data_IF_989314890750
#
_entry.id   IF_989314890750
#
_cell.length_a   1.000
_cell.length_b   1.000
_cell.length_c   1.000
_cell.angle_alpha   90.00
_cell.angle_beta   90.00
_cell.angle_gamma   90.00
#
_symmetry.space_group_name_H-M   'P 1'
#
loop_
_entity.id
_entity.type
_entity.pdbx_description
1 polymer ?
#
# COMPACT_ATOMS: atom_id res chain seq x y z
N UNK A 1 -1.42 -13.04 -24.46
CA UNK A 1 -2.02 -12.21 -23.00
C UNK A 1 -1.34 -12.28 -22.00
N UNK A 2 -1.24 -10.81 -21.28
CA UNK A 2 -0.60 -11.05 -20.34
C UNK A 2 -1.57 -11.52 -19.24
N UNK A 3 -0.61 -12.38 -18.53
CA UNK A 3 -1.03 -13.40 -16.93
C UNK A 3 -1.35 -11.96 -16.32
N UNK A 4 -2.71 -12.68 -15.78
CA UNK A 4 -3.66 -11.74 -14.42
C UNK A 4 -2.45 -11.56 -13.29
N UNK A 5 -1.52 -12.33 -13.13
CA UNK A 5 -0.52 -12.51 -12.53
C UNK A 5 0.72 -10.70 -12.62
N UNK A 6 0.88 -11.24 -13.83
CA UNK A 6 2.34 -9.81 -14.11
C UNK A 6 1.58 -8.58 -14.29
N UNK A 7 -0.32 -8.33 -14.61
CA UNK A 7 -0.95 -7.05 -14.32
C UNK A 7 -1.36 -6.59 -12.78
N UNK A 8 -1.37 -7.45 -11.58
CA UNK A 8 -1.33 -7.62 -10.69
C UNK A 8 -0.08 -6.89 -10.14
N UNK A 9 1.05 -7.26 -10.41
CA UNK A 9 2.31 -7.02 -10.13
C UNK A 9 2.60 -6.00 -9.93
N UNK A 10 2.62 -5.66 -11.27
CA UNK A 10 3.11 -4.31 -12.00
C UNK A 10 2.31 -3.13 -11.30
N UNK A 11 1.18 -3.65 -10.94
CA UNK A 11 0.23 -2.56 -10.11
C UNK A 11 0.50 -2.11 -9.04
N UNK A 12 0.31 -3.06 -7.78
CA UNK A 12 1.09 -3.38 -6.68
C UNK A 12 2.35 -2.74 -6.16
N UNK A 13 3.90 -2.75 -7.34
CA UNK A 13 4.79 -2.40 -7.21
C UNK A 13 4.95 -1.00 -7.74
N UNK A 14 4.14 -0.21 -9.06
CA UNK A 14 4.50 0.88 -9.73
C UNK A 14 3.42 1.90 -7.84
N UNK A 15 2.11 0.95 -7.70
CA UNK A 15 1.99 2.14 -6.15
C UNK A 15 2.68 2.33 -5.37
N UNK A 16 3.14 1.49 -4.87
CA UNK A 16 4.17 1.30 -3.83
C UNK A 16 5.62 1.78 -4.01
N UNK A 17 5.97 1.80 -4.92
CA UNK A 17 7.19 2.77 -5.36
C UNK A 17 6.93 3.88 -5.95
N UNK A 18 5.74 4.11 -6.15
CA UNK A 18 5.53 5.90 -6.39
C UNK A 18 5.35 6.61 -5.71
N UNK A 19 4.28 5.79 -4.22
CA UNK A 19 3.99 6.56 -2.70
C UNK A 19 5.47 6.68 -2.26
N UNK A 20 6.41 5.66 -2.52
CA UNK A 20 7.66 5.49 -1.41
C UNK A 20 8.93 6.71 -2.48
N UNK A 21 9.19 6.70 -3.03
CA UNK A 21 9.60 8.22 -3.87
C UNK A 21 9.34 9.59 -3.41
N UNK A 22 7.69 9.48 -3.52
CA UNK A 22 7.20 10.66 -3.04
C UNK A 22 7.51 11.39 -1.96
N UNK A 23 7.15 10.38 -0.92
CA UNK A 23 7.23 10.45 0.63
C UNK A 23 8.62 11.22 0.67
N UNK A 24 9.66 9.61 0.09
CA UNK A 24 10.63 9.71 0.60
C UNK A 24 11.39 11.09 0.03
N UNK A 25 11.41 11.82 -1.26
CA UNK A 25 11.81 12.79 -1.68
C UNK A 25 11.22 14.12 -1.08
N UNK A 26 10.01 14.21 -0.43
CA UNK A 26 9.62 15.38 0.52
C UNK A 26 10.46 15.10 1.26
N UNK A 27 10.60 14.28 2.33
CA UNK A 27 11.06 14.05 3.36
C UNK A 27 12.69 14.65 2.87
N UNK A 28 13.48 14.02 2.31
CA UNK A 28 14.64 14.60 1.39
C UNK A 28 14.94 15.80 1.11
N UNK A 29 13.45 16.63 0.85
CA UNK A 29 13.42 18.44 0.37
C UNK A 29 13.64 18.89 1.50
N UNK A 30 12.67 18.45 2.75
CA UNK A 30 12.51 19.14 4.35
C UNK A 30 13.65 19.28 4.69
N UNK A 31 14.31 18.19 4.92
CA UNK A 31 15.58 17.98 5.31
C UNK A 31 16.43 19.28 4.68
N UNK A 32 16.62 19.41 3.80
CA UNK A 32 17.44 20.59 3.06
C UNK A 32 17.23 21.85 3.30
N UNK A 33 15.63 22.43 3.06
CA UNK A 33 15.24 23.11 3.68
C UNK A 33 15.30 23.54 5.05
N UNK A 34 15.56 22.67 6.26
CA UNK A 34 15.98 23.10 7.33
C UNK A 34 16.86 22.78 7.67
N UNK A 35 17.66 22.55 7.15
CA UNK A 35 19.15 22.61 7.57
C UNK A 35 19.61 24.21 6.89
N UNK A 36 18.97 24.60 5.82
CA UNK A 36 19.15 25.86 5.02
C UNK A 36 19.07 27.38 5.99
N UNK A 37 17.67 26.86 6.66
CA UNK A 37 17.09 27.23 7.36
C UNK A 37 17.83 27.74 8.51
N UNK A 38 18.27 26.48 9.21
CA UNK A 38 19.29 26.29 10.51
C UNK A 38 20.02 27.18 10.65
N UNK A 39 20.93 27.23 8.96
CA UNK A 39 21.90 28.34 8.97
C UNK A 39 22.15 29.51 8.85
N UNK A 40 21.03 29.78 7.99
CA UNK A 40 20.40 31.17 8.24
C UNK A 40 20.06 31.63 9.40
N UNK A 41 19.36 31.05 10.60
CA UNK A 41 19.11 31.38 11.40
C UNK A 41 20.01 31.71 12.95
N UNK A 42 21.04 30.86 12.79
CA UNK A 42 22.12 30.62 13.05
C UNK A 42 23.41 32.34 12.93
N UNK A 43 23.25 32.56 11.47
CA UNK A 43 23.88 33.85 11.29
C UNK A 43 23.25 34.93 11.96
N UNK A 44 21.82 35.02 11.95
CA UNK A 44 20.74 35.70 12.20
C UNK A 44 21.07 36.01 13.74
N UNK A 45 21.29 35.02 14.55
CA UNK A 45 21.01 35.22 16.14
C UNK A 45 22.78 35.43 16.30
N UNK A 46 23.53 35.41 15.70
CA UNK A 46 24.70 36.01 16.05
C UNK A 46 24.63 37.83 16.32
N UNK A 47 24.15 37.99 14.47
CA UNK A 47 24.23 39.35 14.19
C UNK A 47 23.23 40.12 15.72
N UNK A 48 21.97 39.27 15.70
CA UNK A 48 21.29 40.05 16.94
C UNK A 48 21.36 39.53 18.57
N UNK A 49 22.37 38.92 18.83
CA UNK A 49 23.34 38.76 19.82
C UNK A 49 23.98 40.05 19.78
N UNK A 50 25.07 40.21 18.90
CA UNK A 50 25.58 41.60 18.84
C UNK A 50 25.36 42.86 18.83
N UNK A 51 24.17 42.81 18.02
CA UNK A 51 23.62 44.06 18.27
C UNK A 51 23.09 44.56 19.74
N UNK A 52 22.60 43.36 20.36
CA UNK A 52 21.92 43.61 21.71
C UNK A 52 23.19 44.31 22.70
N UNK A 53 24.06 43.50 22.45
CA UNK A 53 25.91 43.69 22.92
C UNK A 53 25.74 44.90 23.00
N UNK A 54 26.68 45.49 22.05
CA UNK A 54 26.87 47.03 21.72
C UNK A 54 25.43 47.78 21.94
N UNK A 55 24.68 47.73 21.81
CA UNK A 55 23.21 48.60 22.71
C UNK A 55 23.44 48.52 23.88
N UNK A 56 23.50 47.53 24.83
CA UNK A 56 23.69 47.99 25.95
C UNK A 56 24.47 48.43 26.87
N UNK A 57 25.78 48.39 26.08
CA UNK A 57 27.25 48.64 26.31
C UNK A 57 27.41 50.46 26.17
N UNK A 58 26.38 50.85 25.21
CA UNK A 58 26.14 52.12 24.78
C UNK A 58 25.20 52.79 26.18
N UNK A 59 23.80 51.97 26.41
CA UNK A 59 22.81 52.20 27.67
C UNK A 59 23.56 52.31 28.98
N UNK A 60 24.73 51.54 29.06
CA UNK A 60 25.46 51.51 30.23
C UNK A 60 26.66 52.53 30.65
N UNK A 61 26.64 53.16 29.25
CA UNK A 61 27.82 54.67 29.02
C UNK A 61 26.43 55.57 29.35
N UNK A 62 25.74 55.43 28.72
CA UNK A 62 24.99 56.49 28.91
C UNK A 62 24.37 56.96 30.18
N UNK A 63 23.99 55.72 30.84
CA UNK A 63 23.59 56.20 32.53
C UNK A 63 24.68 56.47 33.37
N UNK A 64 25.77 56.16 32.86
CA UNK A 64 27.18 56.76 33.75
C UNK A 64 27.32 58.00 33.73
N UNK A 65 26.81 58.37 32.06
CA UNK A 65 26.87 60.23 32.34
C UNK A 65 25.65 60.89 32.50
N UNK A 66 24.65 60.04 32.52
CA UNK A 66 23.39 61.05 33.54
C UNK A 66 23.66 60.98 34.89
N UNK A 67 24.55 59.87 35.98
CA UNK A 67 25.13 60.32 36.80
C UNK A 67 25.51 61.17 36.90
N UNK A 68 26.61 61.35 36.11
CA UNK A 68 27.50 62.77 36.02
C UNK A 68 26.45 64.13 35.96
N UNK A 69 25.56 63.89 35.38
CA UNK A 69 24.78 65.55 34.60
C UNK A 69 23.71 65.77 35.57
N UNK A 70 23.49 64.77 36.45
CA UNK A 70 22.85 64.71 38.37
C UNK A 70 23.21 65.25 38.81
N UNK A 71 24.57 65.20 38.92
CA UNK A 71 25.71 66.06 39.91
C UNK A 71 26.06 67.61 39.26
N UNK A 72 25.70 67.44 38.28
CA UNK A 72 25.49 69.07 37.79
C UNK A 72 24.21 69.82 38.08
N UNK A 73 23.20 68.91 37.73
CA UNK A 73 22.14 69.51 38.37
C UNK A 73 21.74 70.09 39.61
N UNK A 74 21.98 68.76 40.73
CA UNK A 74 22.19 69.11 41.83
C UNK A 74 23.43 70.54 42.01
N UNK A 75 24.22 70.96 41.74
CA UNK A 75 25.22 72.19 41.33
C UNK A 75 26.27 71.82 42.34
N UNK A 76 26.63 70.31 42.74
CA UNK A 76 28.07 70.02 42.76
C UNK A 76 28.99 69.78 41.86
N UNK A 77 28.59 70.00 40.67
CA UNK A 77 29.45 69.86 39.51
C UNK A 77 28.92 71.53 38.71
N UNK A 78 30.01 72.11 38.31
CA UNK A 78 29.69 73.08 37.14
C UNK A 78 29.51 72.46 36.06
N UNK A 79 28.94 72.63 34.82
CA UNK A 79 28.27 72.38 33.41
C UNK A 79 29.85 71.84 32.84
N UNK A 80 31.01 73.03 32.77
CA UNK A 80 31.65 72.58 32.22
C UNK A 80 32.71 71.67 33.20
N UNK A 81 33.04 71.74 34.67
CA UNK A 81 33.36 70.18 35.51
C UNK A 81 32.81 68.52 34.64
N UNK A 82 31.32 69.05 35.23
CA UNK A 82 30.38 68.00 34.62
C UNK A 82 30.74 67.64 32.92
N UNK A 83 30.72 68.33 31.88
CA UNK A 83 31.15 68.07 30.93
C UNK A 83 32.79 67.70 30.57
N UNK A 84 33.32 68.11 31.45
CA UNK A 84 35.05 67.51 31.19
C UNK A 84 35.16 65.85 31.97
N UNK A 85 34.53 66.02 32.77
CA UNK A 85 34.62 64.58 33.57
C UNK A 85 33.97 63.64 32.72
N UNK A 86 32.47 63.85 31.83
CA UNK A 86 32.16 62.85 30.98
C UNK A 86 32.90 62.60 29.70
N UNK A 87 33.50 63.77 29.51
CA UNK A 87 34.64 63.62 28.17
C UNK A 87 35.54 62.10 28.74
N UNK A 88 35.95 62.30 29.98
CA UNK A 88 37.53 61.82 30.63
C UNK A 88 36.80 60.09 30.71
N UNK A 89 35.66 60.23 31.49
CA UNK A 89 34.62 58.71 31.52
C UNK A 89 34.41 58.16 30.36
N UNK A 90 34.15 58.28 29.30
CA UNK A 90 34.44 58.14 27.96
C UNK A 90 35.54 57.73 27.26
N UNK A 91 36.45 58.63 27.20
CA UNK A 91 38.05 58.31 26.87
C UNK A 91 38.27 57.46 27.46
N UNK A 92 37.77 56.98 28.44
CA UNK A 92 38.83 55.91 29.98
C UNK A 92 37.87 54.56 29.17
N UNK A 93 36.86 54.64 28.75
CA UNK A 93 35.74 53.01 29.01
C UNK A 93 36.46 52.61 27.46
N UNK A 94 36.52 51.14 28.59
CA UNK A 94 36.96 50.32 27.72
C UNK A 94 36.28 48.97 27.56
N UNK A 95 35.96 47.97 26.52
CA UNK A 95 35.63 46.66 26.81
C UNK A 95 36.25 46.03 25.70
N UNK A 96 36.33 44.34 25.97
CA UNK A 96 36.57 43.43 24.27
C UNK A 96 37.84 43.13 24.78
N UNK A 97 38.46 43.13 26.08
CA UNK A 97 39.89 42.94 26.23
C UNK A 97 40.86 44.96 26.22
N UNK A 98 40.14 45.29 26.25
CA UNK A 98 40.56 46.94 25.80
C UNK A 98 40.39 47.25 24.28
N UNK A 99 39.88 46.56 23.74
CA UNK A 99 40.00 46.67 21.86
C UNK A 99 38.63 47.64 21.87
N UNK A 100 37.37 47.41 22.53
CA UNK A 100 36.43 47.97 22.54
C UNK A 100 36.62 49.49 22.71
N UNK A 101 35.53 50.56 22.38
CA UNK A 101 35.65 51.94 22.72
C UNK A 101 34.85 52.94 22.11
N UNK A 102 34.66 53.66 22.83
CA UNK A 102 33.40 54.80 22.88
C UNK A 102 33.79 56.09 22.18
N UNK A 103 32.87 57.13 21.12
CA UNK A 103 33.45 57.85 20.78
C UNK A 103 32.21 58.96 20.57
N UNK A 104 32.05 60.57 20.72
CA UNK A 104 30.93 61.05 20.77
C UNK A 104 31.30 62.60 20.00
N UNK A 105 30.38 62.70 19.18
CA UNK A 105 30.41 63.97 18.49
C UNK A 105 29.13 64.53 18.71
N UNK A 106 29.33 65.98 18.26
CA UNK A 106 28.16 67.14 18.75
C UNK A 106 27.13 67.11 17.70
N UNK A 107 25.58 67.03 18.33
CA UNK A 107 24.82 66.52 17.40
C UNK A 107 24.48 67.57 15.95
N UNK A 108 24.54 69.04 16.68
CA UNK A 108 24.00 69.69 15.47
C UNK A 108 25.21 70.46 14.31
N UNK A 109 26.13 70.52 15.15
CA UNK A 109 27.60 70.17 14.30
C UNK A 109 28.48 69.49 13.48
N UNK A 110 28.58 68.15 14.52
CA UNK A 110 29.16 66.85 14.09
C UNK A 110 30.43 67.06 14.21
N UNK A 111 31.04 68.36 14.97
CA UNK A 111 32.42 68.08 15.74
C UNK A 111 32.69 67.03 16.78
N UNK A 112 33.42 66.52 16.49
CA UNK A 112 34.46 65.44 17.54
C UNK A 112 34.48 65.69 18.87
N UNK A 113 33.51 65.20 20.01
CA UNK A 113 34.11 66.05 21.27
C UNK A 113 35.13 64.95 21.86
N UNK A 114 34.78 63.57 22.20
CA UNK A 114 35.39 62.46 22.58
C UNK A 114 36.15 61.70 21.61
N UNK A 115 37.21 60.68 21.90
CA UNK A 115 37.56 59.74 21.00
C UNK A 115 38.33 58.91 21.40
N UNK A 116 37.98 57.71 22.16
CA UNK A 116 39.09 56.77 22.99
C UNK A 116 40.24 56.58 22.00
N UNK A 117 40.04 56.20 21.09
CA UNK A 117 41.52 56.10 20.21
C UNK A 117 41.95 57.13 19.32
N UNK A 118 41.78 57.81 19.35
CA UNK A 118 42.17 58.99 18.38
C UNK A 118 42.41 60.84 18.80
N UNK A 119 42.59 60.32 20.43
CA UNK A 119 42.64 61.54 21.10
C UNK A 119 43.65 62.29 20.38
N UNK A 120 43.15 63.71 20.57
CA UNK A 120 43.84 64.74 20.11
C UNK A 120 44.24 64.53 18.51
N UNK A 121 43.88 63.72 17.89
CA UNK A 121 43.60 64.00 15.97
C UNK A 121 42.74 64.67 15.50
N UNK A 122 41.29 64.06 16.45
CA UNK A 122 39.87 64.64 15.77
C UNK A 122 38.89 65.14 16.57
N UNK A 123 39.16 65.17 17.98
CA UNK A 123 38.92 65.95 18.87
C UNK A 123 39.00 67.36 18.44
N UNK A 124 37.58 68.25 18.47
CA UNK A 124 37.11 69.58 18.10
C UNK A 124 37.40 70.20 16.53
N UNK A 125 37.22 68.70 15.80
CA UNK A 125 36.99 68.85 14.26
C UNK A 125 35.66 68.27 13.81
N UNK A 126 35.32 69.04 12.55
CA UNK A 126 34.58 68.28 12.14
C UNK A 126 34.73 67.10 11.39
N UNK A 127 33.72 65.63 11.09
CA UNK A 127 34.31 64.71 10.61
C UNK A 127 32.72 64.13 9.64
N UNK A 128 31.61 65.27 9.70
CA UNK A 128 30.61 64.60 8.94
C UNK A 128 30.94 63.73 7.66
N UNK A 129 32.06 64.33 7.03
CA UNK A 129 32.36 64.12 5.93
C UNK A 129 33.93 62.83 5.54
N UNK A 130 34.09 62.66 6.55
CA UNK A 130 34.57 61.53 6.59
C UNK A 130 34.43 60.45 6.03
N UNK A 131 35.49 59.45 5.40
CA UNK A 131 34.86 58.25 4.58
C UNK A 131 35.97 57.06 5.25
N UNK A 132 35.22 56.30 4.96
CA UNK A 132 36.09 54.71 5.29
C UNK A 132 36.31 54.26 3.97
N UNK A 133 37.24 52.96 3.98
CA UNK A 133 37.73 52.68 2.38
C UNK A 133 36.86 52.31 1.57
N UNK A 134 35.56 52.17 1.66
CA UNK A 134 34.38 51.93 0.86
C UNK A 134 34.01 53.38 -0.12
N UNK A 135 34.28 54.23 0.27
CA UNK A 135 33.71 55.52 -0.20
C UNK A 135 32.50 55.74 0.61
N UNK A 136 31.94 55.28 1.79
CA UNK A 136 30.78 55.28 2.32
C UNK A 136 31.22 56.37 3.26
N UNK A 137 30.26 57.67 3.38
CA UNK A 137 30.32 58.41 4.63
C UNK A 137 29.92 58.15 6.29
N UNK A 138 30.57 57.47 6.70
CA UNK A 138 30.33 56.74 7.82
C UNK A 138 29.78 57.62 9.44
N UNK A 139 30.92 58.80 9.53
CA UNK A 139 29.46 59.66 10.16
C UNK A 139 28.59 60.17 10.29
N UNK A 140 27.97 60.33 8.74
CA UNK A 140 26.52 60.38 8.06
C UNK A 140 25.62 59.65 8.29
N UNK A 141 26.12 58.12 8.35
CA UNK A 141 25.15 57.01 8.75
C UNK A 141 25.28 57.03 10.09
N UNK A 142 26.11 57.03 10.99
CA UNK A 142 26.16 56.86 12.05
C UNK A 142 25.23 57.92 12.70
N UNK A 143 24.68 59.40 12.42
CA UNK A 143 24.00 60.53 12.42
C UNK A 143 23.05 59.66 12.51
N UNK A 144 22.53 59.66 11.71
CA UNK A 144 21.22 58.62 10.94
C UNK A 144 20.62 57.63 11.86
N UNK A 145 21.50 56.45 12.35
CA UNK A 145 21.42 55.62 12.85
C UNK A 145 20.99 55.90 14.22
N UNK A 146 22.05 57.32 14.73
CA UNK A 146 21.09 57.72 16.26
C UNK A 146 20.00 58.47 16.11
N UNK A 147 19.77 59.22 15.39
CA UNK A 147 18.75 60.20 15.08
C UNK A 147 17.35 58.80 14.26
N UNK A 148 18.00 57.94 14.19
CA UNK A 148 16.53 57.11 13.56
C UNK A 148 15.25 56.72 14.32
N UNK A 149 15.46 56.66 15.83
CA UNK A 149 14.37 56.65 16.82
C UNK A 149 14.85 57.11 17.96
N UNK A 150 13.90 57.59 19.09
CA UNK A 150 14.29 57.74 20.09
C UNK A 150 15.41 56.83 21.20
N UNK A 151 15.33 55.62 20.67
CA UNK A 151 16.32 54.63 21.45
C UNK A 151 17.82 54.82 20.57
N UNK A 152 18.19 55.10 19.03
CA UNK A 152 19.33 55.18 18.80
C UNK A 152 18.99 54.38 17.77
N UNK A 153 20.27 53.78 17.23
CA UNK A 153 20.17 52.48 15.60
C UNK A 153 21.54 52.51 15.10
N UNK A 154 21.47 51.49 14.69
CA UNK A 154 22.42 50.67 14.60
C UNK A 154 22.80 51.68 12.91
N UNK A 155 24.47 51.38 12.60
CA UNK A 155 25.52 51.35 11.41
C UNK A 155 26.48 50.37 10.77
N UNK A 156 26.34 50.37 9.61
CA UNK A 156 27.29 49.26 9.49
C UNK A 156 28.64 50.05 8.72
N UNK A 157 29.63 50.03 8.86
CA UNK A 157 30.65 50.67 8.40
C UNK A 157 32.47 50.23 8.42
N UNK A 158 33.37 50.46 7.77
CA UNK A 158 34.74 49.81 7.66
C UNK A 158 35.62 50.62 8.54
N UNK A 159 36.34 50.19 9.49
CA UNK A 159 37.19 50.76 10.12
C UNK A 159 38.33 50.30 10.69
N UNK A 160 39.56 50.42 11.01
CA UNK A 160 40.56 49.67 11.24
C UNK A 160 40.47 49.33 13.29
N UNK A 161 41.22 48.05 12.99
CA UNK A 161 41.75 48.35 14.68
C UNK A 161 42.65 48.90 15.29
N UNK A 162 42.45 49.10 16.80
CA UNK A 162 43.01 50.08 17.28
C UNK A 162 44.47 49.43 16.91
N UNK A 163 45.32 50.42 16.46
CA UNK A 163 46.79 50.29 16.39
C UNK A 163 47.36 49.29 14.95
N UNK A 164 46.06 48.96 13.83
CA UNK A 164 46.05 48.43 12.82
C UNK A 164 45.98 49.56 11.62
N UNK A 165 46.00 48.96 10.59
CA UNK A 165 45.83 50.23 9.39
C UNK A 165 45.40 49.29 8.03
N UNK A 166 44.21 47.64 8.70
CA UNK A 166 43.70 47.43 7.68
C UNK A 166 42.47 47.50 8.14
N UNK A 167 41.27 47.91 7.18
CA UNK A 167 39.74 48.24 7.19
C UNK A 167 38.95 46.73 7.31
N UNK A 168 38.32 46.92 8.51
CA UNK A 168 37.64 45.91 8.37
C UNK A 168 35.75 46.50 8.87
N UNK A 169 35.27 45.33 8.23
CA UNK A 169 33.96 45.53 8.42
C UNK A 169 33.49 45.82 10.26
N UNK A 170 33.09 47.10 10.45
CA UNK A 170 32.33 47.03 11.91
C UNK A 170 30.90 47.89 11.83
N UNK A 171 29.93 47.53 12.85
CA UNK A 171 28.92 47.15 13.05
C UNK A 171 29.00 48.16 14.42
N UNK A 172 28.09 49.06 14.45
CA UNK A 172 27.99 50.45 15.42
C UNK A 172 26.44 50.45 15.91
N UNK A 173 26.45 50.92 17.44
CA UNK A 173 25.07 51.57 17.61
C UNK A 173 25.59 52.59 18.32
N UNK A 174 24.56 53.81 17.74
CA UNK A 174 24.90 55.05 18.09
C UNK A 174 23.21 55.41 19.20
N UNK A 175 23.36 56.54 20.05
CA UNK A 175 22.47 57.27 20.51
C UNK A 175 22.12 57.98 20.56
N UNK A 176 21.72 59.45 20.44
CA UNK A 176 21.81 60.55 21.49
C UNK A 176 21.57 60.56 23.15
N UNK A 177 22.71 61.23 23.19
CA UNK A 177 22.95 62.11 24.78
C UNK A 177 22.22 63.48 24.96
N UNK A 178 20.78 63.48 25.00
CA UNK A 178 20.77 64.66 25.14
C UNK A 178 20.71 65.84 25.89
N UNK A 179 21.03 65.41 27.43
CA UNK A 179 21.55 66.32 28.28
C UNK A 179 22.63 67.42 27.42
N UNK A 180 23.58 67.10 27.02
CA UNK A 180 24.73 67.42 26.20
C UNK A 180 24.63 67.79 24.53
N UNK A 181 23.81 67.39 24.23
CA UNK A 181 23.46 67.18 22.30
C UNK A 181 24.44 66.44 21.56
N UNK A 182 24.63 64.95 22.35
CA UNK A 182 26.15 64.27 21.92
C UNK A 182 25.74 63.18 21.41
N UNK A 183 26.08 62.67 19.93
CA UNK A 183 26.11 61.57 19.25
C UNK A 183 27.10 60.17 19.82
N UNK A 184 26.36 59.64 20.74
CA UNK A 184 27.41 58.94 21.28
C UNK A 184 27.30 57.13 20.69
N UNK A 185 28.55 56.99 20.11
CA UNK A 185 28.90 55.93 19.20
C UNK A 185 29.85 54.67 19.80
N UNK A 186 29.52 53.47 19.67
CA UNK A 186 30.38 52.47 20.17
C UNK A 186 30.04 50.84 18.94
N UNK A 187 30.85 50.41 18.75
CA UNK A 187 30.96 49.21 17.85
C UNK A 187 32.09 48.70 17.84
N UNK A 188 32.43 46.97 17.39
CA UNK A 188 33.24 46.40 17.08
C UNK A 188 32.96 45.58 15.88
N UNK A 189 34.12 44.91 15.53
CA UNK A 189 34.36 43.97 14.09
C UNK A 189 33.69 42.90 13.94
N UNK A 190 32.74 42.71 12.79
CA UNK A 190 31.95 41.62 12.73
C UNK A 190 32.38 40.31 12.01
N UNK A 191 33.74 40.64 11.35
CA UNK A 191 34.78 39.96 10.66
C UNK A 191 34.34 38.31 10.97
N UNK A 192 34.04 38.29 12.13
CA UNK A 192 33.89 36.98 12.91
C UNK A 192 33.04 36.11 12.78
N UNK A 193 31.63 37.02 12.51
CA UNK A 193 30.45 36.67 12.40
C UNK A 193 30.21 35.91 10.92
N UNK A 194 30.21 36.22 9.99
CA UNK A 194 30.66 35.51 8.96
C UNK A 194 31.62 34.08 8.52
N UNK A 195 33.03 34.26 9.36
CA UNK A 195 33.56 33.18 9.25
C UNK A 195 33.40 32.28 10.52
N UNK A 196 32.41 32.33 11.65
CA UNK A 196 31.67 31.66 12.38
C UNK A 196 30.61 30.90 11.73
N UNK A 197 29.88 31.79 10.69
CA UNK A 197 28.60 31.27 10.25
C UNK A 197 28.84 30.21 9.19
N UNK A 198 29.93 30.23 8.48
CA UNK A 198 30.34 29.66 7.67
C UNK A 198 31.60 28.56 8.57
N UNK A 199 31.82 28.20 8.80
CA UNK A 199 32.52 27.11 9.35
C UNK A 199 30.87 26.55 10.27
N UNK A 200 30.53 26.85 10.64
CA UNK A 200 29.04 26.30 10.88
C UNK A 200 28.19 25.96 10.05
N UNK A 201 27.88 26.51 9.05
CA UNK A 201 27.04 26.08 7.98
C UNK A 201 27.80 24.60 7.26
N UNK A 202 29.30 25.05 7.16
CA UNK A 202 30.39 23.88 6.51
C UNK A 202 30.26 22.03 7.73
N UNK A 203 30.46 22.45 9.00
CA UNK A 203 30.41 21.54 9.59
C UNK A 203 28.52 20.50 9.74
N UNK A 204 27.80 21.67 9.32
CA UNK A 204 26.32 21.30 9.30
C UNK A 204 25.89 20.28 7.88
N UNK A 205 26.75 21.07 6.43
CA UNK A 205 26.79 19.93 5.50
C UNK A 205 27.24 18.98 5.80
N UNK A 206 28.29 18.27 6.71
CA UNK A 206 28.69 16.73 6.67
C UNK A 206 27.92 16.11 7.44
N UNK A 207 26.87 16.80 8.13
CA UNK A 207 25.84 16.23 8.62
C UNK A 207 25.02 15.65 8.20
N UNK A 208 24.50 17.28 7.17
CA UNK A 208 23.58 17.00 6.28
C UNK A 208 23.27 16.02 5.17
N UNK A 209 25.06 15.94 4.47
CA UNK A 209 25.35 14.47 3.66
C UNK A 209 24.77 13.30 4.15
N UNK A 210 25.29 13.20 5.40
CA UNK A 210 24.96 11.87 6.15
C UNK A 210 23.87 11.50 6.40
N UNK A 211 22.86 12.63 6.82
CA UNK A 211 21.30 12.35 6.72
C UNK A 211 21.00 11.82 5.46
N UNK A 212 21.48 12.47 4.66
CA UNK A 212 20.79 12.44 2.89
C UNK A 212 20.76 11.01 2.62
N UNK A 213 22.51 10.29 2.88
CA UNK A 213 22.79 8.96 2.41
C UNK A 213 21.88 8.16 3.41
N UNK A 214 21.58 8.30 4.57
CA UNK A 214 21.13 7.17 5.40
C UNK A 214 19.89 7.94 4.82
N UNK A 215 19.05 8.31 4.60
CA UNK A 215 17.96 8.43 3.70
C UNK A 215 17.57 7.72 2.41
N UNK A 216 18.95 7.94 1.80
CA UNK A 216 18.59 7.25 0.36
C UNK A 216 18.89 5.29 0.51
N UNK A 217 19.58 5.12 1.62
CA UNK A 217 19.63 3.57 2.22
C UNK A 217 18.28 3.39 2.35
N UNK A 218 17.76 3.75 3.47
CA UNK A 218 16.17 3.57 3.81
C UNK A 218 15.17 3.40 2.99
N UNK A 219 15.04 4.69 1.88
CA UNK A 219 14.60 4.40 0.36
C UNK A 219 15.04 3.33 0.00
N UNK A 220 16.27 3.24 -0.34
CA UNK A 220 16.47 1.74 -0.94
C UNK A 220 15.54 0.52 -1.21
N UNK A 221 16.62 0.29 0.61
CA UNK A 221 15.07 -0.90 1.13
C UNK A 221 14.04 -0.88 1.24
N UNK A 222 13.25 0.17 1.27
CA UNK A 222 11.87 0.35 1.53
C UNK A 222 11.25 -0.07 -0.09
N UNK A 223 11.85 0.36 -0.91
CA UNK A 223 11.52 -0.01 -2.70
C UNK A 223 11.53 -1.62 -2.63
N UNK A 224 13.10 -1.91 -2.21
CA UNK A 224 12.82 -3.85 -2.44
C UNK A 224 11.80 -4.55 -1.53
N UNK A 225 11.62 -3.84 -0.52
CA UNK A 225 10.69 -4.35 0.80
C UNK A 225 9.01 -3.91 0.02
N UNK A 226 8.97 -2.99 -0.95
CA UNK A 226 7.56 -2.71 -1.61
C UNK A 226 7.00 -3.84 -3.08
N UNK A 227 8.71 -3.89 -3.85
CA UNK A 227 8.79 -4.83 -4.36
C UNK A 227 8.38 -6.55 -4.26
N UNK A 228 8.96 -6.73 -3.05
CA UNK A 228 8.58 -8.06 -2.62
C UNK A 228 7.50 -8.13 -2.47
N UNK A 229 6.97 -7.02 -1.46
CA UNK A 229 4.99 -7.12 -0.93
C UNK A 229 4.25 -7.14 -2.36
N UNK A 230 4.31 -6.17 -3.27
CA UNK A 230 4.13 -6.66 -4.31
C UNK A 230 3.85 -7.79 -5.22
N UNK A 231 5.08 -8.30 -5.47
CA UNK A 231 5.09 -9.96 -6.17
C UNK A 231 4.20 -10.91 -4.68
N UNK A 232 4.76 -10.82 -3.68
CA UNK A 232 3.85 -11.75 -2.77
C UNK A 232 2.15 -11.80 -2.82
N UNK A 233 1.44 -10.14 -3.14
CA UNK A 233 1.01 -9.95 -2.98
C UNK A 233 -0.28 -10.55 -4.37
N UNK A 234 0.70 -10.54 -5.42
CA UNK A 234 -0.21 -10.51 -6.36
C UNK A 234 -0.55 -12.20 -6.65
N UNK A 235 0.72 -12.83 -6.56
CA UNK A 235 0.74 -14.45 -6.38
C UNK A 235 -0.58 -14.67 -5.50
N UNK A 236 -0.62 -14.05 -4.27
CA UNK A 236 -1.78 -14.94 -3.40
C UNK A 236 -3.39 -14.21 -4.20
N UNK A 237 -3.71 -13.39 -5.04
CA UNK A 237 -4.86 -12.74 -5.50
C UNK A 237 -4.61 -13.83 -7.13
N UNK A 238 -3.55 -13.88 -7.85
CA UNK A 238 -3.61 -14.68 -8.93
C UNK A 238 -3.57 -15.79 -9.03
N UNK A 239 -3.09 -16.62 -8.34
CA UNK A 239 -2.85 -17.58 -8.46
C UNK A 239 -3.72 -18.78 -8.06
N UNK A 240 -4.64 -18.83 -7.08
CA UNK A 240 -5.98 -18.99 -6.53
C UNK A 240 -6.94 -19.28 -8.17
N UNK A 241 -7.22 -17.96 -8.48
CA UNK A 241 -8.07 -17.63 -9.90
C UNK A 241 -7.53 -18.15 -11.12
N UNK A 242 -5.79 -18.26 -11.24
CA UNK A 242 -5.47 -19.10 -12.44
C UNK A 242 -5.92 -20.73 -11.91
N UNK A 243 -5.83 -20.99 -10.76
CA UNK A 243 -5.97 -22.71 -10.54
C UNK A 243 -7.28 -23.01 -10.45
N UNK A 244 -8.97 -22.18 -10.13
CA UNK A 244 -9.91 -22.22 -10.64
C UNK A 244 -9.71 -22.22 -11.81
N UNK A 245 -9.38 -21.53 -13.09
CA UNK A 245 -9.77 -21.19 -14.17
C UNK A 245 -9.39 -22.24 -14.95
N UNK A 246 -8.02 -22.69 -14.34
CA UNK A 246 -7.44 -24.20 -14.87
C UNK A 246 -8.34 -25.57 -14.55
N UNK A 247 -9.22 -25.50 -13.64
CA UNK A 247 -9.36 -26.60 -13.24
C UNK A 247 -10.78 -26.46 -13.56
N UNK A 248 -11.91 -25.23 -13.88
CA UNK A 248 -12.92 -24.91 -14.64
C UNK A 248 -12.76 -25.53 -16.06
N UNK A 249 -11.66 -25.33 -17.05
CA UNK A 249 -11.59 -25.63 -18.11
C UNK A 249 -11.31 -27.40 -18.09
N UNK A 250 -10.85 -27.83 -16.98
CA UNK A 250 -10.77 -29.13 -17.14
C UNK A 250 -12.10 -29.80 -17.21
N UNK A 251 -13.10 -29.39 -16.60
CA UNK A 251 -14.25 -29.62 -16.16
C UNK A 251 -14.84 -29.89 -17.64
N UNK A 252 -14.85 -28.61 -18.18
CA UNK A 252 -15.51 -28.13 -18.94
C UNK A 252 -14.83 -29.31 -20.49
N UNK A 253 -13.58 -30.10 -20.74
CA UNK A 253 -13.05 -31.12 -21.26
C UNK A 253 -13.72 -32.45 -20.55
N UNK A 254 -14.58 -32.52 -19.83
CA UNK A 254 -14.75 -33.86 -19.37
C UNK A 254 -14.26 -34.29 -18.39
N UNK A 255 -13.01 -33.40 -17.84
CA UNK A 255 -12.13 -34.31 -16.84
C UNK A 255 -12.52 -33.98 -15.45
N UNK A 256 -12.85 -34.54 -14.82
CA UNK A 256 -13.48 -34.88 -13.31
C UNK A 256 -12.62 -35.05 -12.33
N UNK A 257 -11.80 -35.23 -12.40
CA UNK A 257 -10.45 -35.71 -11.80
C UNK A 257 -10.64 -35.60 -10.08
N UNK A 258 -10.07 -36.07 -9.35
CA UNK A 258 -9.64 -35.35 -8.31
C UNK A 258 -8.29 -35.16 -8.08
N UNK A 259 -8.16 -33.80 -8.42
CA UNK A 259 -6.76 -33.10 -8.22
C UNK A 259 -6.58 -32.69 -6.70
N UNK A 260 -5.94 -32.77 -5.93
CA UNK A 260 -5.16 -32.02 -4.82
C UNK A 260 -5.60 -30.60 -4.98
N UNK A 261 -6.03 -29.66 -3.84
CA UNK A 261 -6.09 -28.04 -3.91
C UNK A 261 -4.77 -28.15 -2.75
N UNK A 262 -4.01 -27.23 -3.49
CA UNK A 262 -2.91 -26.56 -2.30
C UNK A 262 -3.27 -25.98 -1.14
N UNK A 263 -3.19 -25.87 0.09
CA UNK A 263 -3.82 -25.66 1.44
C UNK A 263 -3.63 -23.89 1.30
N UNK A 264 -2.19 -23.35 0.45
CA UNK A 264 -2.43 -21.97 0.28
C UNK A 264 -3.28 -21.29 -0.45
N UNK A 265 -3.99 -22.06 -0.92
CA UNK A 265 -5.76 -21.50 -1.81
C UNK A 265 -6.52 -21.80 -0.96
N UNK A 266 -6.51 -22.60 -0.02
CA UNK A 266 -7.76 -22.14 0.82
C UNK A 266 -7.46 -21.30 1.98
N UNK A 267 -8.65 -20.08 1.01
CA UNK A 267 -8.87 -18.90 2.32
C UNK A 267 -10.16 -18.57 2.67
N UNK A 268 -9.96 -17.76 3.86
CA UNK A 268 -11.21 -17.25 4.62
C UNK A 268 -12.26 -16.44 3.50
N UNK A 269 -11.86 -15.76 2.29
CA UNK A 269 -12.21 -14.87 1.97
C UNK A 269 -13.12 -15.50 0.63
N UNK A 270 -13.39 -14.55 -0.48
CA UNK A 270 -14.24 -15.35 -1.71
C UNK A 270 -13.39 -15.97 -2.87
N UNK A 271 -12.11 -15.55 -2.28
CA UNK A 271 -11.14 -16.84 -3.59
C UNK A 271 -11.25 -18.16 -2.72
N UNK A 272 -11.02 -18.14 -1.23
CA UNK A 272 -11.75 -19.89 -0.84
C UNK A 272 -12.49 -20.04 -1.12
N UNK A 273 -13.80 -19.64 -1.26
CA UNK A 273 -14.57 -19.65 -0.96
C UNK A 273 -15.45 -19.85 -3.11
N UNK A 274 -14.43 -19.46 -3.61
CA UNK A 274 -14.89 -19.95 -5.45
C UNK A 274 -14.03 -21.29 -5.43
N UNK A 275 -12.76 -21.71 -4.58
CA UNK A 275 -12.66 -22.99 -4.51
C UNK A 275 -12.56 -24.37 -4.01
N UNK A 276 -13.22 -24.06 -2.76
CA UNK A 276 -14.22 -25.09 -1.86
C UNK A 276 -16.04 -24.83 -3.13
N UNK A 277 -16.15 -24.34 -3.83
CA UNK A 277 -17.79 -24.30 -5.21
C UNK A 277 -16.77 -24.89 -5.68
N UNK A 278 -15.93 -25.09 -6.68
CA UNK A 278 -15.27 -25.56 -7.22
C UNK A 278 -15.05 -27.18 -7.05
N UNK A 279 -14.76 -27.41 -5.68
CA UNK A 279 -14.43 -28.75 -4.96
C UNK A 279 -15.76 -29.45 -5.00
N UNK A 280 -16.71 -29.00 -4.46
CA UNK A 280 -18.49 -29.35 -4.18
C UNK A 280 -18.95 -29.74 -5.82
N UNK A 281 -18.78 -28.78 -6.99
CA UNK A 281 -19.03 -28.87 -8.27
C UNK A 281 -18.57 -30.28 -8.43
N UNK A 282 -16.86 -30.41 -8.85
CA UNK A 282 -16.61 -31.50 -8.71
C UNK A 282 -17.07 -32.73 -8.50
N UNK A 283 -17.36 -32.84 -6.82
CA UNK A 283 -17.36 -34.13 -5.99
C UNK A 283 -19.31 -34.22 -6.56
N UNK A 284 -19.86 -33.43 -6.86
CA UNK A 284 -21.26 -33.62 -7.55
C UNK A 284 -21.62 -34.22 -8.75
N UNK A 285 -20.64 -33.65 -9.67
CA UNK A 285 -20.78 -34.22 -11.08
C UNK A 285 -20.23 -35.43 -10.87
N UNK A 286 -18.81 -35.96 -10.77
CA UNK A 286 -18.16 -36.92 -10.24
C UNK A 286 -19.82 -38.07 -9.54
N UNK A 287 -20.39 -37.67 -8.49
CA UNK A 287 -21.58 -38.26 -8.31
C UNK A 287 -22.81 -38.83 -9.22
N UNK A 288 -23.08 -37.74 -9.94
CA UNK A 288 -23.89 -38.11 -11.00
C UNK A 288 -23.34 -38.71 -12.41
N UNK A 289 -22.28 -38.87 -12.61
CA UNK A 289 -21.55 -39.65 -13.50
C UNK A 289 -21.03 -40.96 -12.91
N UNK A 290 -21.04 -41.77 -11.45
CA UNK A 290 -21.33 -42.82 -11.31
C UNK A 290 -22.32 -42.93 -11.21
N UNK A 291 -23.81 -42.29 -11.15
CA UNK A 291 -24.83 -42.85 -11.28
C UNK A 291 -25.34 -43.27 -12.49
N UNK A 292 -25.01 -42.39 -13.31
CA UNK A 292 -25.52 -42.94 -14.48
C UNK A 292 -24.39 -43.96 -14.97
N UNK A 293 -23.15 -44.20 -14.62
CA UNK A 293 -22.34 -45.44 -15.00
C UNK A 293 -23.43 -46.67 -14.73
N UNK A 294 -23.31 -46.62 -13.25
CA UNK A 294 -24.31 -47.99 -12.22
C UNK A 294 -25.88 -48.40 -13.26
N UNK A 295 -26.71 -47.12 -13.27
CA UNK A 295 -27.86 -46.99 -14.24
C UNK A 295 -27.54 -47.73 -15.59
N UNK A 296 -26.61 -47.91 -16.29
CA UNK A 296 -26.15 -47.90 -17.55
C UNK A 296 -25.85 -49.32 -17.36
N UNK A 297 -25.30 -49.64 -16.80
CA UNK A 297 -24.48 -51.13 -16.49
C UNK A 297 -26.13 -52.20 -15.69
N UNK A 298 -26.98 -51.85 -15.00
CA UNK A 298 -27.87 -52.11 -14.37
C UNK A 298 -29.04 -52.66 -16.12
N UNK A 299 -29.02 -51.24 -16.94
CA UNK A 299 -29.86 -51.31 -18.31
C UNK A 299 -29.04 -52.44 -18.72
N UNK A 300 -27.99 -52.64 -19.38
CA UNK A 300 -26.94 -53.63 -19.77
C UNK A 300 -27.35 -55.21 -19.32
N UNK A 301 -27.62 -55.10 -17.74
CA UNK A 301 -27.83 -56.74 -17.10
C UNK A 301 -29.35 -56.98 -17.82
N UNK A 302 -30.48 -56.35 -17.77
CA UNK A 302 -31.56 -56.05 -17.90
C UNK A 302 -31.65 -56.71 -19.41
N UNK A 303 -31.22 -56.00 -20.28
CA UNK A 303 -31.21 -56.30 -21.59
C UNK A 303 -31.02 -57.99 -21.82
N UNK A 304 -29.68 -58.43 -21.06
CA UNK A 304 -29.14 -59.68 -21.20
C UNK A 304 -29.87 -60.35 -20.64
N UNK A 305 -30.79 -60.56 -19.33
CA UNK A 305 -31.68 -61.22 -19.05
C UNK A 305 -33.20 -61.12 -19.77
N UNK A 306 -33.38 -60.16 -20.79
CA UNK A 306 -34.41 -60.19 -21.57
C UNK A 306 -34.25 -60.58 -22.56
N UNK A 307 -33.21 -60.97 -22.98
CA UNK A 307 -32.51 -61.45 -24.67
C UNK A 307 -32.49 -63.28 -24.29
N UNK A 308 -31.82 -63.40 -23.20
CA UNK A 308 -32.27 -64.96 -22.34
C UNK A 308 -33.49 -65.81 -22.17
N UNK A 309 -34.37 -64.71 -21.70
CA UNK A 309 -36.27 -64.75 -21.72
C UNK A 309 -36.74 -65.01 -22.69
N UNK A 310 -36.20 -64.93 -23.90
CA UNK A 310 -36.80 -64.57 -24.94
C UNK A 310 -36.05 -65.75 -25.87
N UNK A 311 -35.31 -66.24 -25.74
CA UNK A 311 -34.70 -67.24 -26.04
C UNK A 311 -35.77 -68.18 -25.46
N UNK A 312 -35.53 -68.84 -24.16
CA UNK A 312 -36.32 -69.34 -23.74
C UNK A 312 -37.76 -69.17 -24.08
N UNK A 313 -38.14 -68.41 -24.26
CA UNK A 313 -39.47 -68.40 -24.68
C UNK A 313 -39.91 -68.97 -26.06
N UNK A 314 -38.83 -68.65 -27.41
CA UNK A 314 -38.24 -69.31 -28.38
C UNK A 314 -39.04 -71.22 -28.83
N UNK A 315 -38.03 -71.22 -27.67
CA UNK A 315 -37.92 -72.66 -27.53
C UNK A 315 -38.88 -73.05 -27.00
N UNK A 316 -39.37 -72.96 -26.14
CA UNK A 316 -41.14 -73.22 -25.47
C UNK A 316 -42.06 -73.07 -26.25
N UNK A 317 -41.85 -71.92 -27.00
CA UNK A 317 -42.89 -72.00 -28.50
C UNK A 317 -42.72 -73.53 -29.53
N UNK A 318 -41.72 -73.17 -29.68
CA UNK A 318 -41.53 -74.54 -30.59
C UNK A 318 -41.71 -75.68 -30.10
N UNK A 319 -41.68 -76.28 -28.46
CA UNK A 319 -41.94 -77.51 -27.89
C UNK A 319 -43.19 -77.26 -28.13
N UNK A 320 -44.49 -76.37 -28.34
CA UNK A 320 -45.67 -76.50 -27.60
C UNK A 320 -45.93 -76.65 -29.41
N UNK A 321 -45.06 -76.12 -30.34
CA UNK A 321 -45.73 -76.16 -31.91
C UNK A 321 -45.19 -77.35 -32.23
N UNK A 322 -44.55 -78.34 -31.03
CA UNK A 322 -44.67 -79.99 -31.99
C UNK A 322 -45.49 -81.07 -30.76
N UNK A 323 -45.85 -80.22 -29.44
CA UNK A 323 -46.42 -81.10 -29.16
C UNK A 323 -47.89 -80.79 -29.81
N UNK A 324 -48.39 -79.58 -30.78
CA UNK A 324 -49.57 -79.64 -31.60
C UNK A 324 -49.69 -80.53 -32.57
N UNK A 325 -48.27 -80.67 -32.97
CA UNK A 325 -48.10 -81.74 -34.08
C UNK A 325 -48.44 -83.23 -33.71
N UNK A 326 -47.82 -83.26 -32.45
CA UNK A 326 -47.73 -84.89 -32.06
C UNK A 326 -49.62 -85.29 -31.45
N UNK A 327 -50.40 -84.11 -30.75
CA UNK A 327 -51.56 -83.79 -31.00
C UNK A 327 -52.28 -84.66 -32.19
N UNK A 328 -51.92 -83.87 -33.20
CA UNK A 328 -52.54 -84.27 -34.45
C UNK A 328 -52.55 -84.78 -35.22
N UNK A 329 -51.19 -85.72 -35.34
CA UNK A 329 -51.16 -87.14 -35.26
C UNK A 329 -51.67 -87.79 -34.13
N UNK A 330 -51.76 -87.60 -33.39
CA UNK A 330 -52.87 -88.65 -32.41
C UNK A 330 -53.77 -88.86 -32.93
N UNK A 331 -54.49 -87.58 -32.91
CA UNK A 331 -56.07 -87.57 -33.09
C UNK A 331 -56.16 -88.24 -34.83
N UNK A 332 -55.31 -88.05 -35.08
CA UNK A 332 -55.84 -88.54 -36.93
C UNK A 332 -55.68 -90.28 -36.44
N UNK A 333 -54.96 -90.93 -35.46
CA UNK A 333 -54.72 -92.42 -35.32
C UNK A 333 -56.40 -92.64 -34.55
N UNK A 334 -56.80 -91.57 -33.44
CA UNK A 334 -57.84 -91.92 -33.15
C UNK A 334 -59.27 -91.82 -34.08
N UNK A 335 -59.34 -90.89 -35.34
CA UNK A 335 -60.32 -91.37 -35.84
C UNK A 335 -59.96 -92.24 -36.98
N UNK A 336 -58.79 -92.97 -37.02
CA UNK A 336 -58.94 -94.27 -37.89
C UNK A 336 -59.31 -94.94 -37.02
N UNK A 337 -59.10 -95.51 -35.33
CA UNK A 337 -59.76 -96.37 -34.55
C UNK A 337 -61.34 -95.83 -34.43
N UNK A 338 -61.50 -94.84 -34.70
CA UNK A 338 -63.30 -94.85 -34.53
C UNK A 338 -63.89 -95.37 -35.98
N UNK A 339 -63.21 -95.40 -37.01
CA UNK A 339 -63.53 -96.18 -38.13
C UNK A 339 -63.28 -97.66 -38.01
N UNK A 340 -62.58 -98.21 -37.54
CA UNK A 340 -62.57 -99.75 -37.67
C UNK A 340 -63.66 -100.10 -36.61
N UNK A 341 -63.79 -99.23 -35.03
CA UNK A 341 -64.72 -99.82 -34.56
C UNK A 341 -66.51 -99.23 -35.25
N UNK A 342 -66.51 -98.32 -36.11
CA UNK A 342 -67.73 -98.47 -36.75
C UNK A 342 -67.84 -99.99 -37.61
N UNK A 343 -66.89 -100.02 -38.62
CA UNK A 343 -66.62 -100.80 -39.18
C UNK A 343 -67.34 -102.31 -38.63
N UNK A 344 -66.85 -102.36 -36.97
CA UNK A 344 -66.69 -103.77 -36.29
C UNK A 344 -68.28 -103.24 -35.57
N UNK A 345 -68.65 -101.96 -35.41
CA UNK A 345 -70.12 -102.35 -35.07
C UNK A 345 -71.03 -102.32 -36.00
N UNK A 346 -70.65 -101.84 -37.72
CA UNK A 346 -71.77 -102.67 -38.59
C UNK A 346 -71.73 -104.44 -38.74
N UNK A 347 -70.16 -105.14 -38.70
CA UNK A 347 -70.52 -106.69 -38.68
C UNK A 347 -70.87 -107.22 -37.60
N UNK A 348 -71.27 -106.71 -36.27
CA UNK A 348 -71.87 -107.06 -34.89
C UNK A 348 -73.33 -106.66 -35.47
N UNK A 349 -73.52 -105.91 -35.82
CA UNK A 349 -75.21 -105.62 -36.67
C UNK A 349 -76.02 -106.50 -37.80
N UNK A 350 -75.01 -106.77 -38.83
CA UNK A 350 -74.82 -107.89 -39.35
C UNK A 350 -75.40 -109.33 -39.26
N UNK A 351 -74.55 -109.61 -38.25
CA UNK A 351 -74.07 -111.01 -37.26
C UNK A 351 -75.58 -110.67 -35.68
N UNK A 352 -75.82 -110.01 -36.14
CA UNK A 352 -77.42 -109.44 -34.71
C UNK A 352 -78.39 -109.69 -35.70
N UNK A 353 -78.80 -109.21 -36.75
CA UNK A 353 -79.78 -110.07 -37.88
C UNK A 353 -79.83 -111.53 -38.15
N UNK A 354 -78.52 -111.91 -38.61
CA UNK A 354 -78.12 -113.37 -38.91
C UNK A 354 -78.51 -114.12 -37.66
N UNK A 355 -77.94 -114.03 -36.09
CA UNK A 355 -79.05 -114.38 -35.55
C UNK A 355 -79.92 -114.34 -35.33
N UNK A 356 -81.05 -113.12 -35.26
CA UNK A 356 -82.21 -112.93 -35.36
C UNK A 356 -83.07 -113.90 -36.17
N UNK A 357 -82.39 -113.51 -37.51
CA UNK A 357 -82.66 -114.60 -38.67
C UNK A 357 -83.14 -116.19 -38.05
N UNK A 358 -81.89 -116.48 -37.96
CA UNK A 358 -81.59 -117.87 -37.15
C UNK A 358 -82.33 -118.58 -35.94
N UNK A 359 -82.86 -117.43 -35.35
CA UNK A 359 -83.79 -117.78 -34.34
C UNK A 359 -85.28 -117.59 -34.18
N UNK A 360 -85.48 -116.99 -35.50
CA UNK A 360 -86.60 -117.56 -36.26
C UNK A 360 -86.96 -118.78 -36.91
N UNK A 361 -85.88 -118.85 -37.32
CA UNK A 361 -85.99 -119.81 -38.33
C UNK A 361 -85.99 -121.43 -37.25
N UNK A 362 -85.13 -121.25 -36.17
CA UNK A 362 -85.39 -122.45 -35.06
C UNK A 362 -86.49 -122.46 -34.00
N UNK A 363 -87.17 -120.97 -33.77
CA UNK A 363 -88.57 -120.95 -33.43
C UNK A 363 -89.29 -121.57 -34.47
N UNK A 364 -89.39 -121.95 -35.36
CA UNK A 364 -90.23 -122.29 -36.96
C UNK A 364 -90.04 -123.95 -36.94
N UNK A 365 -88.87 -124.37 -37.04
CA UNK A 365 -88.56 -125.97 -36.63
C UNK A 365 -89.22 -126.13 -35.44
N UNK A 366 -88.80 -125.71 -34.45
CA UNK A 366 -89.99 -126.08 -33.10
C UNK A 366 -91.17 -126.28 -33.21
N UNK A 367 -91.71 -124.94 -33.72
CA UNK A 367 -93.05 -124.70 -33.70
C UNK A 367 -93.62 -126.14 -35.17
N UNK A 368 -93.04 -126.75 -35.90
CA UNK A 368 -93.03 -127.82 -36.77
C UNK A 368 -93.27 -128.64 -36.21
N UNK A 369 -91.92 -129.03 -35.28
CA UNK A 369 -91.80 -130.42 -34.43
C UNK A 369 -92.63 -130.68 -33.09
N UNK A 370 -93.08 -129.62 -32.91
CA UNK A 370 -94.03 -129.57 -31.47
C UNK A 370 -95.90 -130.30 -32.93
N UNK A 371 -95.80 -129.40 -33.69
CA UNK A 371 -97.11 -129.87 -34.68
C UNK A 371 -97.00 -131.17 -34.73
N UNK A 372 -95.84 -131.92 -35.21
CA UNK A 372 -95.48 -133.45 -35.27
C UNK A 372 -95.74 -133.95 -34.55
N UNK A 373 -95.62 -133.55 -33.02
CA UNK A 373 -95.41 -134.22 -31.88
C UNK A 373 -97.10 -134.32 -31.15
N UNK A 374 -97.60 -133.61 -31.52
CA UNK A 374 -99.12 -133.38 -31.54
C UNK A 374 -100.06 -134.15 -31.90
N UNK A 375 -99.62 -134.31 -33.73
CA UNK A 375 -100.74 -135.79 -34.61
C UNK A 375 -100.06 -136.87 -34.82
N UNK A 376 -99.10 -137.31 -33.82
CA UNK A 376 -98.81 -138.55 -33.58
C UNK A 376 -98.93 -139.38 -32.39
#
# INVERSE_FOLDING_TARGET
MQSVRGKLTAIFVAIGVIATLVVGGYFIYETIEDNDAANAAYRKQLVEQYDREIKLLTENLVSSLNGIYERQKSGELTEAQAKALAIEVMKAARYDEGKGYFFADERDTGICIAHATLHGKVEGKMRQDDKDSNGVYYMREIFKAALSSPEGGYSDFSFPKPGETEDLPKRGYSMEFKPYGWIICTGSWVDYIDAAAADHAKANSEALYKKIVISCIILAVLIVLMVIAGIKLAAKFADPIAFVTKRMKAFADGDYGKQPIPDEYRSSDELGQMVDGLEVLGANTRKLLNAIKDSAEEVAKNAASLNEMTNQSAAASNQIAESITDVAGSTNNQLSAVDEAKGAVTELAERIDAVSENAEKAAEETKEATETAHNG
#
